data_IF_375522531087
#
_entry.id   IF_375522531087
#
_cell.length_a   1.000
_cell.length_b   1.000
_cell.length_c   1.000
_cell.angle_alpha   90.00
_cell.angle_beta   90.00
_cell.angle_gamma   90.00
#
_symmetry.space_group_name_H-M   'P 1'
#
loop_
_entity.id
_entity.type
_entity.pdbx_description
1 polymer ?
#
# COMPACT_ATOMS: atom_id res chain seq x y z
N UNK A 1 17.27 51.59 -64.56
CA UNK A 1 17.32 51.63 -63.09
C UNK A 1 17.37 50.22 -62.44
N UNK A 2 18.36 49.51 -62.30
CA UNK A 2 18.35 48.41 -62.16
C UNK A 2 19.72 48.58 -61.19
N UNK A 3 19.06 48.18 -59.64
CA UNK A 3 19.47 48.13 -58.32
C UNK A 3 20.53 46.45 -58.52
N UNK A 4 21.51 46.77 -58.51
CA UNK A 4 22.98 45.77 -59.01
C UNK A 4 23.52 45.51 -56.98
N UNK A 5 22.64 44.64 -56.39
CA UNK A 5 22.86 43.83 -55.12
C UNK A 5 24.37 43.43 -55.20
N UNK A 6 25.54 44.38 -54.69
CA UNK A 6 27.16 43.07 -54.92
C UNK A 6 26.12 42.42 -53.81
N UNK A 7 26.66 40.78 -54.79
CA UNK A 7 27.19 39.16 -53.98
C UNK A 7 28.46 39.36 -53.47
N UNK A 8 28.60 39.59 -51.81
CA UNK A 8 29.39 39.01 -51.32
C UNK A 8 30.00 37.71 -51.29
N UNK A 9 31.33 37.66 -51.60
CA UNK A 9 30.91 35.84 -51.09
C UNK A 9 30.87 35.45 -49.64
N UNK A 10 30.69 34.58 -49.35
CA UNK A 10 29.82 33.89 -48.29
C UNK A 10 31.41 34.16 -47.60
N UNK A 11 32.04 34.02 -46.36
CA UNK A 11 33.21 33.87 -45.90
C UNK A 11 33.24 32.73 -45.61
N UNK A 12 34.16 32.05 -45.33
CA UNK A 12 34.49 30.77 -44.56
C UNK A 12 34.53 30.92 -42.96
N UNK A 13 34.50 31.83 -42.52
CA UNK A 13 34.19 32.40 -41.51
C UNK A 13 32.68 32.57 -40.74
N UNK A 14 32.24 33.06 -41.97
CA UNK A 14 30.18 33.10 -41.23
C UNK A 14 30.02 32.03 -41.57
N UNK A 15 30.40 30.74 -42.09
CA UNK A 15 29.84 29.72 -42.38
C UNK A 15 30.24 28.80 -40.81
N UNK A 16 31.28 29.10 -40.65
CA UNK A 16 31.76 28.25 -39.07
C UNK A 16 31.37 29.30 -37.83
N UNK A 17 31.33 30.46 -38.00
CA UNK A 17 30.06 30.97 -37.07
C UNK A 17 28.30 30.86 -36.86
N UNK A 18 27.76 30.04 -38.10
CA UNK A 18 26.74 29.28 -38.15
C UNK A 18 26.42 28.42 -37.82
N UNK A 19 27.06 27.53 -38.43
CA UNK A 19 27.48 25.96 -37.38
C UNK A 19 27.97 25.97 -36.39
N UNK A 20 28.54 27.00 -35.32
CA UNK A 20 28.95 26.84 -34.41
C UNK A 20 27.52 27.64 -33.53
N UNK A 21 26.81 28.10 -33.86
CA UNK A 21 25.38 28.58 -33.04
C UNK A 21 24.55 27.77 -33.02
N UNK A 22 24.29 27.21 -34.49
CA UNK A 22 23.43 25.85 -34.51
C UNK A 22 23.52 24.81 -33.60
N UNK A 23 25.20 24.66 -33.73
CA UNK A 23 25.58 23.33 -32.39
C UNK A 23 25.18 23.22 -31.03
N UNK A 24 25.11 24.95 -30.67
CA UNK A 24 25.28 25.17 -29.35
C UNK A 24 24.02 24.86 -29.43
N UNK A 25 22.76 25.41 -29.90
CA UNK A 25 21.35 25.45 -29.95
C UNK A 25 21.04 23.88 -29.66
N UNK A 26 21.45 23.05 -30.73
CA UNK A 26 21.14 21.68 -30.82
C UNK A 26 22.00 21.05 -29.46
N UNK A 27 22.78 20.95 -29.40
CA UNK A 27 23.17 20.85 -27.89
C UNK A 27 22.67 21.16 -26.52
N UNK A 28 22.29 22.29 -26.24
CA UNK A 28 21.39 23.20 -25.16
C UNK A 28 20.20 22.13 -25.92
N UNK A 29 19.30 22.03 -26.56
CA UNK A 29 18.32 21.35 -26.66
C UNK A 29 18.90 19.78 -25.83
N UNK A 30 19.76 19.13 -26.38
CA UNK A 30 19.58 17.54 -26.38
C UNK A 30 19.97 17.95 -24.95
N UNK A 31 20.50 18.93 -24.07
CA UNK A 31 20.89 18.72 -22.69
C UNK A 31 20.15 18.71 -21.70
N UNK A 32 18.96 19.71 -22.25
CA UNK A 32 17.59 19.96 -21.47
C UNK A 32 16.67 18.62 -21.20
N UNK A 33 16.84 18.16 -22.93
CA UNK A 33 15.92 17.09 -23.04
C UNK A 33 16.32 15.76 -22.00
N UNK A 34 17.59 15.69 -22.11
CA UNK A 34 18.38 14.85 -21.19
C UNK A 34 18.34 15.10 -19.42
N UNK A 35 18.09 16.15 -19.17
CA UNK A 35 18.28 16.45 -17.84
C UNK A 35 16.67 16.51 -17.47
N UNK A 36 15.65 16.73 -18.37
CA UNK A 36 14.51 16.57 -17.87
C UNK A 36 14.35 14.85 -17.75
N UNK A 37 14.30 14.47 -18.95
CA UNK A 37 14.25 12.76 -18.77
C UNK A 37 14.79 12.01 -17.67
N UNK A 38 16.11 12.51 -17.11
CA UNK A 38 16.74 12.04 -15.73
C UNK A 38 16.15 12.35 -14.30
N UNK A 39 15.31 14.04 -14.63
CA UNK A 39 14.47 14.24 -13.40
C UNK A 39 13.22 13.47 -13.33
N UNK A 40 12.50 12.94 -14.61
CA UNK A 40 11.43 11.83 -14.45
C UNK A 40 11.92 10.94 -13.68
N UNK A 41 13.45 9.81 -14.22
CA UNK A 41 13.37 8.52 -13.41
C UNK A 41 13.76 8.22 -11.91
N UNK A 42 14.35 10.12 -11.87
CA UNK A 42 14.71 10.31 -10.02
C UNK A 42 13.10 10.05 -9.26
N UNK A 43 12.05 10.75 -9.77
CA UNK A 43 10.87 10.74 -8.67
C UNK A 43 10.48 9.41 -8.93
N UNK A 44 10.63 8.65 -10.13
CA UNK A 44 10.48 7.10 -9.97
C UNK A 44 11.15 6.33 -9.15
N UNK A 45 12.43 6.16 -9.36
CA UNK A 45 13.23 5.80 -8.09
C UNK A 45 12.83 6.42 -6.60
N UNK A 46 12.95 7.53 -6.43
CA UNK A 46 12.24 7.63 -5.38
C UNK A 46 10.61 7.14 -4.29
N UNK A 47 9.89 6.89 -5.37
CA UNK A 47 8.41 6.82 -5.41
C UNK A 47 8.66 4.78 -4.84
N UNK A 48 9.38 4.43 -5.11
CA UNK A 48 9.67 2.80 -5.54
C UNK A 48 10.57 2.29 -4.41
N UNK A 49 11.51 3.68 -3.94
CA UNK A 49 12.15 3.24 -2.14
C UNK A 49 11.26 3.61 -0.95
N UNK A 50 10.68 4.85 -1.40
CA UNK A 50 9.24 5.33 -0.69
C UNK A 50 8.57 4.18 -0.63
N UNK A 51 8.24 3.33 -1.05
CA UNK A 51 7.14 1.82 -1.28
C UNK A 51 8.17 0.74 -0.38
N UNK A 52 9.30 0.25 -1.14
CA UNK A 52 10.09 -0.44 -0.15
C UNK A 52 10.79 -0.29 1.08
N UNK A 53 10.75 0.82 1.65
CA UNK A 53 10.52 1.20 2.91
C UNK A 53 9.37 0.53 3.89
N UNK A 54 8.14 1.06 3.49
CA UNK A 54 6.86 0.96 3.85
C UNK A 54 6.73 -1.62 3.54
N UNK A 55 7.62 -1.86 2.62
CA UNK A 55 7.81 -2.72 2.43
C UNK A 55 8.40 -3.62 4.15
N UNK A 56 9.83 -3.07 3.74
CA UNK A 56 10.84 -3.21 5.19
C UNK A 56 10.13 -3.07 6.65
N UNK A 57 9.47 -2.03 6.77
CA UNK A 57 8.47 -1.22 8.10
C UNK A 57 7.64 -2.23 8.36
N UNK A 58 7.43 -3.26 7.11
CA UNK A 58 5.84 -4.21 7.30
C UNK A 58 6.67 -5.36 8.01
N UNK A 59 8.12 -5.82 7.20
CA UNK A 59 9.03 -7.16 7.75
C UNK A 59 9.08 -7.31 8.66
N UNK A 60 9.69 -6.13 9.34
CA UNK A 60 10.64 -5.82 10.82
C UNK A 60 9.97 -5.24 11.92
N UNK A 61 10.54 -5.39 12.83
CA UNK A 61 10.30 -4.42 13.91
C UNK A 61 8.70 -4.78 14.50
N UNK A 62 7.80 -3.54 15.12
CA UNK A 62 6.88 -3.83 16.09
C UNK A 62 5.74 -4.50 15.12
N UNK A 63 5.72 -4.03 13.23
CA UNK A 63 5.03 -4.26 12.52
C UNK A 63 4.54 -5.99 12.44
N UNK A 64 5.97 -6.50 12.49
CA UNK A 64 6.36 -8.06 12.40
C UNK A 64 5.48 -8.96 13.44
N UNK A 65 5.89 -7.95 14.61
CA UNK A 65 5.59 -8.31 16.20
C UNK A 65 3.92 -8.20 16.05
N UNK A 66 3.13 -7.35 15.94
CA UNK A 66 2.10 -7.67 15.62
C UNK A 66 1.20 -8.10 14.75
N UNK A 67 1.47 -8.59 13.23
CA UNK A 67 0.93 -9.88 13.10
C UNK A 67 1.19 -10.95 13.37
N UNK A 68 2.35 -11.24 13.38
CA UNK A 68 2.68 -12.59 14.61
C UNK A 68 1.81 -12.73 15.84
N UNK A 69 1.23 -11.76 16.29
CA UNK A 69 0.42 -12.00 17.62
C UNK A 69 -1.03 -12.26 17.41
N UNK A 70 -1.33 -11.91 16.37
CA UNK A 70 -2.86 -11.36 15.28
C UNK A 70 -2.87 -12.98 14.70
N UNK A 71 -1.86 -13.17 13.95
CA UNK A 71 -1.79 -14.56 13.25
C UNK A 71 -2.07 -16.21 14.24
N UNK A 72 -0.81 -15.72 15.57
CA UNK A 72 -0.86 -16.16 16.82
C UNK A 72 -2.28 -16.68 17.54
N UNK A 73 -2.74 -15.26 17.81
CA UNK A 73 -4.45 -15.24 17.98
C UNK A 73 -5.15 -16.18 17.20
N UNK A 74 -5.51 -15.82 16.33
CA UNK A 74 -6.63 -16.57 15.02
C UNK A 74 -6.27 -18.29 15.69
N UNK A 75 -4.89 -18.26 15.18
CA UNK A 75 -4.53 -20.14 15.23
C UNK A 75 -4.86 -20.10 16.37
N UNK A 76 -5.29 -19.33 17.51
CA UNK A 76 -5.91 -20.91 18.92
C UNK A 76 -7.01 -20.49 18.73
N UNK A 77 -8.16 -19.77 17.39
CA UNK A 77 -9.45 -19.88 17.57
C UNK A 77 -9.56 -20.89 16.04
N UNK A 78 -8.80 -21.25 15.37
CA UNK A 78 -8.90 -21.98 14.39
C UNK A 78 -9.87 -23.37 13.90
N UNK A 79 -10.12 -23.99 15.25
CA UNK A 79 -10.81 -24.73 15.22
C UNK A 79 -12.56 -24.49 15.56
N UNK A 80 -12.22 -23.53 16.23
CA UNK A 80 -14.15 -22.59 16.19
C UNK A 80 -14.25 -21.91 15.30
N UNK A 81 -13.32 -21.27 14.13
CA UNK A 81 -13.64 -20.85 13.08
C UNK A 81 -14.07 -22.38 11.79
N UNK A 82 -13.75 -23.29 11.76
CA UNK A 82 -13.62 -24.43 10.82
C UNK A 82 -15.54 -24.90 11.51
N UNK A 83 -15.85 -25.27 12.93
CA UNK A 83 -16.90 -25.42 13.26
C UNK A 83 -18.16 -24.49 12.76
N UNK A 84 -18.16 -22.85 12.49
CA UNK A 84 -18.40 -21.85 12.21
C UNK A 84 -19.63 -22.51 10.66
N UNK A 85 -18.71 -22.79 10.07
CA UNK A 85 -18.76 -23.49 8.48
C UNK A 85 -19.70 -24.75 8.58
N UNK A 86 -20.19 -25.32 9.87
CA UNK A 86 -21.41 -26.16 9.70
C UNK A 86 -22.38 -25.05 9.87
N UNK A 87 -22.39 -24.38 10.13
CA UNK A 87 -24.04 -23.39 10.48
C UNK A 87 -24.95 -23.69 9.94
N UNK A 88 -26.40 -23.79 10.18
CA UNK A 88 -27.45 -24.46 8.85
C UNK A 88 -28.34 -22.95 8.49
N UNK A 89 -27.62 -21.78 9.02
CA UNK A 89 -28.76 -20.78 8.02
C UNK A 89 -27.11 -19.19 8.60
N UNK A 90 -27.39 -18.82 7.04
CA UNK A 90 -26.31 -17.57 6.67
C UNK A 90 -26.37 -16.49 8.03
N UNK A 91 -27.79 -16.08 8.34
CA UNK A 91 -27.69 -14.85 9.41
C UNK A 91 -26.87 -16.00 10.76
N UNK A 92 -27.21 -16.61 11.22
CA UNK A 92 -26.50 -17.53 12.18
C UNK A 92 -25.46 -17.83 12.22
N UNK A 93 -24.56 -17.70 11.18
CA UNK A 93 -23.26 -17.95 10.41
C UNK A 93 -22.47 -16.55 11.00
N UNK A 94 -23.03 -15.36 10.45
CA UNK A 94 -22.60 -14.02 10.66
C UNK A 94 -22.77 -13.79 11.61
N UNK A 95 -23.86 -13.78 12.43
CA UNK A 95 -23.94 -13.19 14.02
C UNK A 95 -22.96 -14.21 15.13
N UNK A 96 -22.86 -15.56 14.76
CA UNK A 96 -21.31 -16.47 15.24
C UNK A 96 -20.12 -16.30 14.83
N UNK A 97 -19.85 -15.20 14.01
CA UNK A 97 -18.59 -14.86 13.15
C UNK A 97 -18.32 -13.80 13.92
N UNK A 98 -19.52 -12.60 13.48
CA UNK A 98 -19.08 -11.40 14.51
C UNK A 98 -18.99 -11.35 16.02
N UNK A 99 -19.55 -12.21 16.72
CA UNK A 99 -19.03 -12.55 17.84
C UNK A 99 -17.78 -13.33 18.19
N UNK A 100 -17.75 -14.16 17.31
CA UNK A 100 -16.21 -14.57 17.40
C UNK A 100 -15.15 -13.83 17.18
N UNK A 101 -15.05 -12.98 15.69
CA UNK A 101 -13.96 -11.58 16.02
C UNK A 101 -13.69 -10.86 16.85
N UNK A 102 -15.43 -10.30 17.37
CA UNK A 102 -15.20 -9.53 18.40
C UNK A 102 -14.47 -9.76 19.82
N UNK A 103 -14.63 -11.69 20.11
CA UNK A 103 -14.08 -12.11 20.95
C UNK A 103 -12.45 -12.34 21.13
N UNK A 104 -12.09 -12.36 20.08
CA UNK A 104 -10.65 -12.58 19.33
C UNK A 104 -9.88 -11.27 19.52
N UNK A 105 -10.43 -10.36 19.27
CA UNK A 105 -9.74 -9.27 19.18
C UNK A 105 -9.64 -8.02 20.69
N UNK A 106 -10.24 -8.75 21.14
CA UNK A 106 -10.88 -7.85 22.43
C UNK A 106 -10.58 -8.88 23.76
N UNK A 107 -10.35 -10.04 23.47
CA UNK A 107 -10.36 -10.97 25.14
C UNK A 107 -9.49 -11.78 24.72
N UNK A 108 -8.78 -11.84 23.81
CA UNK A 108 -7.46 -12.76 23.66
C UNK A 108 -6.16 -12.35 24.55
N UNK A 109 -6.28 -13.72 25.88
CA UNK A 109 -4.98 -13.18 26.52
C UNK A 109 -3.94 -13.16 25.81
N UNK A 110 -2.86 -11.85 26.02
CA UNK A 110 -1.93 -11.79 25.46
C UNK A 110 -0.80 -11.86 26.30
N UNK A 111 0.52 -12.64 26.51
CA UNK A 111 1.55 -12.37 27.35
C UNK A 111 1.92 -10.90 27.62
N UNK A 112 2.03 -10.60 28.55
CA UNK A 112 2.15 -9.15 29.29
C UNK A 112 3.32 -9.02 28.78
N UNK A 113 3.38 -7.67 27.78
CA UNK A 113 4.93 -7.45 27.21
C UNK A 113 5.10 -6.09 28.48
N UNK A 114 5.80 -6.24 29.35
CA UNK A 114 6.49 -5.51 30.47
C UNK A 114 5.82 -5.67 31.68
N UNK A 115 5.14 -6.39 32.07
CA UNK A 115 4.50 -7.23 32.91
C UNK A 115 3.00 -5.81 33.13
N UNK A 116 2.63 -5.36 32.07
CA UNK A 116 1.38 -4.90 31.84
C UNK A 116 0.46 -6.15 31.11
N UNK A 117 -0.58 -7.10 31.45
CA UNK A 117 -1.42 -7.69 31.02
C UNK A 117 -2.39 -6.43 29.60
N UNK A 118 -2.06 -6.98 29.31
CA UNK A 118 -3.32 -6.28 27.57
C UNK A 118 -4.07 -6.71 27.51
N UNK A 119 -5.59 -6.50 27.27
CA UNK A 119 -6.56 -7.22 26.45
C UNK A 119 -6.29 -7.73 25.39
N UNK A 120 -6.48 -8.63 24.59
CA UNK A 120 -6.55 -8.32 23.47
C UNK A 120 -5.85 -8.13 22.43
N UNK A 121 -6.21 -8.63 20.94
CA UNK A 121 -4.85 -7.89 20.24
C UNK A 121 -5.48 -6.62 19.51
N UNK A 122 -6.03 -6.09 20.39
CA UNK A 122 -6.83 -4.54 20.10
C UNK A 122 -5.48 -3.56 19.08
N UNK A 123 -4.41 -3.81 20.46
CA UNK A 123 -3.74 -2.76 19.83
C UNK A 123 -2.31 -3.14 18.73
N UNK A 124 -3.09 -4.46 18.21
CA UNK A 124 -2.15 -4.92 17.19
C UNK A 124 -2.82 -4.78 15.73
N UNK A 125 -4.43 -4.83 15.81
CA UNK A 125 -5.30 -4.65 14.62
C UNK A 125 -5.05 -2.80 14.45
N UNK A 126 -4.97 -2.42 15.44
CA UNK A 126 -4.58 -0.90 15.50
C UNK A 126 -3.69 -0.37 14.31
N UNK A 127 -2.41 -1.04 14.85
CA UNK A 127 -1.26 -0.85 14.86
C UNK A 127 -1.22 -1.01 12.80
N UNK A 128 -1.71 -2.78 12.39
CA UNK A 128 -2.02 -2.70 10.88
C UNK A 128 -2.67 -1.89 10.16
N UNK A 129 -3.67 -1.35 10.56
CA UNK A 129 -4.56 -0.85 10.41
C UNK A 129 -4.34 0.90 10.03
N UNK A 130 -3.68 1.57 11.28
CA UNK A 130 -2.49 2.69 10.92
C UNK A 130 -1.86 2.80 10.09
N UNK A 131 -0.84 1.25 9.95
CA UNK A 131 0.02 1.26 8.62
C UNK A 131 -0.67 1.77 7.16
N UNK A 132 -1.83 0.77 6.93
CA UNK A 132 -2.37 1.06 5.66
C UNK A 132 -3.13 2.23 5.49
N UNK A 133 -3.89 3.20 6.71
CA UNK A 133 -3.79 4.23 6.46
C UNK A 133 -2.69 5.64 5.66
N UNK A 134 -1.77 5.26 6.90
CA UNK A 134 0.05 5.97 6.46
C UNK A 134 0.18 5.44 4.56
N UNK A 135 0.45 4.33 4.46
CA UNK A 135 0.51 3.55 3.11
C UNK A 135 -0.46 4.46 1.80
N UNK A 136 -1.71 4.41 2.27
CA UNK A 136 -2.77 4.95 1.70
C UNK A 136 -2.64 6.57 0.71
N UNK A 137 -2.32 7.35 2.27
CA UNK A 137 -1.82 8.37 2.34
C UNK A 137 -0.47 8.64 1.05
N UNK A 138 1.02 7.69 1.49
CA UNK A 138 1.49 7.94 0.69
C UNK A 138 1.57 7.55 -0.93
N UNK A 139 0.44 7.16 -0.70
CA UNK A 139 -0.12 6.28 -2.31
C UNK A 139 -0.83 7.24 -3.11
N UNK A 140 -1.55 7.98 -2.36
CA UNK A 140 -2.16 8.90 -2.85
C UNK A 140 -1.53 10.58 -3.14
N UNK A 141 -0.54 10.33 -2.28
CA UNK A 141 0.63 11.69 -2.28
C UNK A 141 1.30 11.66 -3.53
N UNK A 142 1.26 10.47 -4.13
CA UNK A 142 2.46 10.36 -5.04
C UNK A 142 4.15 10.01 -4.55
N UNK A 143 4.24 9.83 -3.50
CA UNK A 143 5.43 9.52 -2.47
C UNK A 143 5.66 7.92 -2.83
N UNK A 144 4.38 7.02 -2.73
CA UNK A 144 4.73 5.70 -3.03
C UNK A 144 4.40 5.27 -4.42
N UNK A 145 5.29 4.30 -4.99
CA UNK A 145 4.94 3.50 -6.44
C UNK A 145 3.08 2.77 -5.79
N UNK A 146 2.22 3.12 -6.63
CA UNK A 146 1.01 2.50 -6.04
C UNK A 146 0.69 1.23 -6.37
N UNK A 147 1.31 0.77 -7.65
CA UNK A 147 1.31 -0.31 -8.08
C UNK A 147 2.48 -1.48 -7.76
N UNK A 148 3.40 -1.01 -7.07
CA UNK A 148 4.33 -1.65 -6.02
C UNK A 148 3.78 -1.87 -4.91
N UNK A 149 3.25 -0.49 -4.36
CA UNK A 149 2.60 -0.78 -2.91
C UNK A 149 1.28 -2.40 -3.23
N UNK A 150 0.48 -2.13 -4.12
CA UNK A 150 -0.64 -2.73 -4.44
C UNK A 150 -0.32 -4.30 -4.53
N UNK A 151 0.89 -4.63 -5.33
CA UNK A 151 0.98 -5.69 -5.75
C UNK A 151 2.03 -6.59 -4.56
N UNK A 152 2.37 -6.12 -3.66
CA UNK A 152 3.01 -6.54 -2.22
C UNK A 152 2.16 -6.86 -1.03
N UNK A 153 1.26 -5.74 -0.94
CA UNK A 153 0.24 -5.96 0.40
C UNK A 153 -1.37 -5.86 0.15
N UNK A 154 -1.39 -6.16 -1.47
CA UNK A 154 -3.33 -6.37 -1.43
C UNK A 154 -3.57 -7.56 -1.30
N UNK A 155 -2.70 -8.49 -1.23
CA UNK A 155 -3.00 -9.83 -0.59
C UNK A 155 -3.24 -9.89 0.54
N UNK A 156 -2.27 -9.49 1.18
CA UNK A 156 -2.25 -9.60 3.03
C UNK A 156 -3.92 -8.76 3.09
N UNK A 157 -3.90 -7.06 2.80
CA UNK A 157 -4.91 -6.54 3.45
C UNK A 157 -6.37 -7.06 2.61
N UNK A 158 -6.56 -7.73 1.78
CA UNK A 158 -7.33 -8.25 1.48
C UNK A 158 -7.98 -9.81 2.73
N UNK A 159 -7.16 -10.49 3.43
CA UNK A 159 -7.24 -11.29 4.30
C UNK A 159 -7.24 -10.76 5.45
N UNK A 160 -6.70 -9.81 5.93
CA UNK A 160 -6.29 -8.97 7.21
C UNK A 160 -7.94 -8.23 7.17
N UNK A 161 -9.02 -7.54 6.15
CA UNK A 161 -10.05 -6.61 5.88
C UNK A 161 -11.03 -8.08 5.96
N UNK A 162 -11.16 -8.67 5.57
CA UNK A 162 -12.17 -9.60 5.53
C UNK A 162 -12.02 -10.74 6.41
N UNK A 163 -11.47 -11.04 7.41
CA UNK A 163 -11.31 -11.78 8.96
C UNK A 163 -11.80 -10.13 10.17
N UNK A 164 -11.40 -9.13 9.85
CA UNK A 164 -11.70 -8.68 10.88
C UNK A 164 -12.74 -7.36 10.50
N UNK A 165 -13.79 -7.80 9.79
CA UNK A 165 -14.32 -6.46 9.04
C UNK A 165 -15.85 -6.19 10.10
N UNK A 166 -16.00 -7.12 11.03
CA UNK A 166 -16.74 -7.20 12.30
C UNK A 166 -16.25 -5.78 13.19
N UNK A 167 -15.03 -6.46 13.35
CA UNK A 167 -14.63 -5.52 14.71
C UNK A 167 -13.75 -3.92 13.62
N UNK A 168 -13.73 -4.16 12.20
CA UNK A 168 -13.76 -2.74 11.61
C UNK A 168 -14.62 -1.71 11.81
N UNK A 169 -15.74 -2.65 10.90
CA UNK A 169 -16.79 -1.49 10.90
C UNK A 169 -17.63 -1.25 12.48
N UNK A 170 -17.91 -2.72 13.23
CA UNK A 170 -17.86 -1.52 14.83
C UNK A 170 -17.04 -0.43 15.24
N UNK A 171 -15.80 -0.52 15.02
CA UNK A 171 -14.65 0.89 15.56
C UNK A 171 -15.36 1.76 14.70
N UNK A 172 -15.66 1.58 13.30
CA UNK A 172 -16.10 3.44 12.49
C UNK A 172 -17.42 3.74 13.02
N UNK A 173 -18.30 2.42 13.70
CA UNK A 173 -19.28 3.12 13.62
C UNK A 173 -19.27 4.12 15.50
N UNK A 174 -18.45 3.80 16.06
CA UNK A 174 -18.38 3.69 17.67
C UNK A 174 -17.52 4.85 17.98
N UNK A 175 -16.04 5.41 16.99
CA UNK A 175 -15.40 5.84 17.45
C UNK A 175 -14.29 6.58 16.42
N UNK A 176 -14.47 5.93 14.85
CA UNK A 176 -14.23 7.24 13.96
C UNK A 176 -14.74 5.93 12.81
N UNK A 177 -15.69 7.24 11.96
CA UNK A 177 -16.06 7.37 10.85
C UNK A 177 -15.39 7.22 9.52
N UNK A 178 -14.11 7.17 9.71
CA UNK A 178 -13.13 6.55 8.62
C UNK A 178 -12.11 5.24 8.48
N UNK A 179 -12.33 4.83 9.87
CA UNK A 179 -11.64 3.87 10.61
C UNK A 179 -11.77 2.48 9.53
N UNK A 180 -10.74 1.87 9.25
CA UNK A 180 -10.57 0.46 8.27
C UNK A 180 -10.93 1.10 6.98
N UNK A 181 -11.00 2.04 6.55
CA UNK A 181 -11.56 2.79 4.65
C UNK A 181 -10.31 2.53 4.00
N UNK A 182 -9.16 2.90 4.66
CA UNK A 182 -7.99 3.20 3.82
C UNK A 182 -7.26 1.58 3.79
N UNK A 183 -7.41 0.83 4.59
CA UNK A 183 -7.16 -0.77 4.44
C UNK A 183 -8.43 -1.18 3.30
N UNK A 184 -9.45 -0.90 3.19
CA UNK A 184 -10.55 -1.62 2.37
C UNK A 184 -10.26 -1.00 1.15
N UNK A 185 -9.49 0.01 0.74
CA UNK A 185 -9.11 0.19 -0.74
C UNK A 185 -7.53 -0.49 -1.06
N UNK A 186 -7.70 -1.46 -0.63
CA UNK A 186 -6.15 -2.32 -0.77
C UNK A 186 -6.65 -4.17 -1.23
N UNK A 187 -8.22 -3.82 0.18
CA UNK A 187 -8.83 -4.92 0.18
C UNK A 187 -9.79 -5.22 -1.09
N UNK A 188 -10.56 -4.28 -1.62
CA UNK A 188 -11.62 -4.11 -2.34
C UNK A 188 -11.77 -4.55 -3.86
N UNK A 189 -10.22 -5.03 -4.24
CA UNK A 189 -10.16 -5.47 -5.70
C UNK A 189 -11.46 -6.31 -6.28
N UNK A 190 -11.55 -7.58 -5.09
CA UNK A 190 -12.40 -8.32 -5.18
C UNK A 190 -13.73 -8.67 -4.15
N UNK A 191 -14.86 -7.73 -3.96
CA UNK A 191 -16.07 -7.89 -2.92
C UNK A 191 -16.28 -9.34 -3.08
N UNK A 192 -15.77 -10.36 -3.52
CA UNK A 192 -16.40 -11.66 -3.18
C UNK A 192 -15.13 -12.58 -2.84
N UNK A 193 -14.11 -12.11 -2.79
CA UNK A 193 -12.76 -12.18 -1.79
C UNK A 193 -13.13 -12.36 -0.39
N UNK A 194 -13.78 -11.82 -0.17
CA UNK A 194 -14.22 -11.88 1.48
C UNK A 194 -15.03 -13.16 1.42
N UNK A 195 -15.80 -13.21 0.52
CA UNK A 195 -16.62 -14.40 1.27
C UNK A 195 -15.87 -15.79 0.80
N UNK A 196 -15.27 -16.13 -0.08
CA UNK A 196 -14.53 -16.58 -0.84
C UNK A 196 -13.74 -17.11 0.62
N UNK A 197 -12.61 -16.47 1.17
CA UNK A 197 -11.40 -16.82 1.89
C UNK A 197 -11.58 -17.44 3.20
N UNK A 198 -12.95 -17.25 3.57
CA UNK A 198 -12.88 -17.74 5.16
C UNK A 198 -13.18 -19.06 4.76
N UNK A 199 -13.43 -19.81 3.67
CA UNK A 199 -13.35 -20.96 3.10
C UNK A 199 -12.21 -21.93 2.89
N UNK A 200 -10.91 -20.70 2.80
CA UNK A 200 -10.33 -21.10 1.83
C UNK A 200 -8.53 -20.72 2.47
N UNK A 201 -8.39 -20.95 3.77
CA UNK A 201 -7.46 -20.47 5.10
C UNK A 201 -6.52 -21.43 4.27
N UNK A 202 -5.50 -21.57 3.59
CA UNK A 202 -4.39 -22.64 3.55
C UNK A 202 -4.40 -22.89 4.44
N UNK A 203 -4.23 -24.59 5.42
CA UNK A 203 -2.80 -24.97 6.81
C UNK A 203 -1.32 -24.75 5.67
N UNK A 204 -0.98 -23.84 6.34
CA UNK A 204 0.45 -24.04 6.09
C UNK A 204 1.60 -24.76 6.87
N UNK A 205 1.66 -25.27 6.30
CA UNK A 205 2.98 -26.28 6.34
C UNK A 205 4.28 -25.82 6.70
#
# INVERSE_FOLDING_TARGET
>A
MSDQTPFFPVTLVDWLEVCAKVLLIGGAMVGAGWAYFEYLHKEEQQRIEGSLGYVKRFSEGPMLESTNRIDSAWYAYREQLLKLQDSSSEAAYLQRYYQLVMSVVELTPIPAKYGVPTRGIVGDVNAVESFFSELQICVSSGLCNGTAAHAYFDSYAQRFYCLHEPYLSWKAANYSSGYGKDLAKFAARDPLACRRNVSAQPSHQ
#
